data_IF_820707008812
#
_entry.id   IF_820707008812
#
_cell.length_a   1.000
_cell.length_b   1.000
_cell.length_c   1.000
_cell.angle_alpha   90.00
_cell.angle_beta   90.00
_cell.angle_gamma   90.00
#
_symmetry.space_group_name_H-M   'P 1'
#
loop_
_entity.id
_entity.type
_entity.pdbx_description
1 polymer ?
#
# COMPACT_ATOMS: atom_id res chain seq x y z
N UNK A 1 -9.12 -26.84 1.15
CA UNK A 1 -10.01 -26.97 2.82
C UNK A 1 -8.81 -27.66 3.63
N UNK A 2 -8.32 -27.10 4.24
CA UNK A 2 -7.52 -27.83 5.61
C UNK A 2 -8.06 -27.38 6.70
N UNK A 3 -8.74 -27.96 7.58
CA UNK A 3 -9.03 -27.80 8.80
C UNK A 3 -7.91 -27.71 9.85
N UNK A 4 -7.82 -26.35 10.33
CA UNK A 4 -7.27 -26.10 11.59
C UNK A 4 -7.75 -26.66 12.86
N UNK A 5 -8.25 -27.95 13.35
CA UNK A 5 -8.88 -28.70 14.19
C UNK A 5 -8.61 -27.50 15.36
N UNK A 6 -7.01 -27.79 15.92
CA UNK A 6 -6.38 -27.27 16.70
C UNK A 6 -5.28 -26.31 16.98
N UNK A 7 -4.63 -25.36 17.71
CA UNK A 7 -3.37 -24.34 17.89
C UNK A 7 -2.99 -24.56 19.25
N UNK A 8 -2.03 -24.77 19.18
CA UNK A 8 -1.27 -24.66 20.52
C UNK A 8 -0.20 -23.60 21.02
N UNK A 9 -0.43 -22.94 21.76
CA UNK A 9 0.98 -22.41 22.33
C UNK A 9 1.21 -22.90 23.37
N UNK A 10 2.67 -23.63 23.29
CA UNK A 10 3.78 -23.92 24.08
C UNK A 10 4.94 -23.17 24.70
N UNK A 11 5.57 -23.52 25.51
CA UNK A 11 6.81 -22.88 26.31
C UNK A 11 7.39 -24.28 26.89
N UNK A 12 8.55 -24.61 26.88
CA UNK A 12 9.52 -25.46 27.47
C UNK A 12 8.84 -26.73 27.48
N UNK A 13 8.28 -26.85 26.44
CA UNK A 13 7.36 -28.40 25.93
C UNK A 13 5.85 -28.77 27.07
N UNK A 14 5.80 -27.66 27.47
CA UNK A 14 4.33 -27.77 28.30
C UNK A 14 3.80 -26.50 27.33
N UNK A 15 1.76 -27.58 27.44
CA UNK A 15 1.10 -26.41 26.47
C UNK A 15 0.66 -25.49 27.48
N UNK A 16 0.50 -24.07 27.05
CA UNK A 16 0.06 -22.97 27.38
C UNK A 16 -1.58 -22.72 27.50
N UNK A 17 -1.81 -22.80 26.27
CA UNK A 17 -3.22 -22.75 25.34
C UNK A 17 -3.53 -23.49 24.41
N UNK A 18 -4.66 -24.21 24.86
CA UNK A 18 -5.09 -25.25 23.44
C UNK A 18 -6.62 -23.71 22.65
N UNK A 19 -6.21 -23.72 21.50
CA UNK A 19 -7.14 -22.84 20.83
C UNK A 19 -7.74 -23.64 20.09
N UNK A 20 -9.12 -23.59 19.75
CA UNK A 20 -9.97 -24.56 18.58
C UNK A 20 -10.75 -23.25 17.74
N UNK A 21 -11.47 -23.93 16.94
CA UNK A 21 -11.94 -23.07 15.89
C UNK A 21 -12.88 -23.58 15.41
N UNK A 22 -14.86 -22.69 15.18
CA UNK A 22 -15.39 -23.10 14.56
C UNK A 22 -15.55 -23.72 12.88
N UNK A 23 -16.32 -24.26 11.99
CA UNK A 23 -15.91 -24.45 10.81
C UNK A 23 -15.49 -23.47 9.81
N UNK A 24 -15.86 -22.68 10.60
CA UNK A 24 -15.43 -20.85 9.48
C UNK A 24 -14.09 -20.66 9.88
N UNK A 25 -13.04 -21.41 10.43
CA UNK A 25 -11.94 -20.68 10.48
C UNK A 25 -11.98 -19.80 11.53
N UNK A 26 -12.90 -19.92 12.56
CA UNK A 26 -12.95 -18.19 13.76
C UNK A 26 -12.77 -19.75 15.20
N UNK A 27 -11.60 -18.90 15.54
CA UNK A 27 -11.46 -18.62 17.23
C UNK A 27 -12.96 -19.03 18.14
N UNK A 28 -13.39 -20.33 18.42
CA UNK A 28 -14.71 -20.70 18.83
C UNK A 28 -13.96 -20.47 20.47
N UNK A 29 -12.63 -21.26 21.04
CA UNK A 29 -12.48 -21.73 22.58
C UNK A 29 -11.04 -21.22 22.43
N UNK A 30 -10.50 -21.22 23.69
CA UNK A 30 -9.17 -21.09 24.30
C UNK A 30 -8.85 -21.30 25.74
N UNK A 31 -8.33 -22.35 25.74
CA UNK A 31 -7.61 -23.20 27.27
C UNK A 31 -6.83 -22.85 27.59
N UNK A 32 -6.46 -21.93 28.43
CA UNK A 32 -5.24 -22.07 29.06
C UNK A 32 -5.02 -23.30 30.17
N UNK A 33 -3.80 -23.58 30.13
CA UNK A 33 -3.39 -24.45 31.15
C UNK A 33 -4.03 -23.97 32.59
N UNK A 34 -4.52 -24.79 33.13
CA UNK A 34 -5.11 -24.55 35.01
C UNK A 34 -6.01 -23.47 34.95
N UNK A 35 -6.52 -22.88 33.88
CA UNK A 35 -7.88 -22.14 33.97
C UNK A 35 -9.13 -22.88 33.13
N UNK A 36 -10.21 -22.24 33.11
CA UNK A 36 -11.53 -22.63 33.11
C UNK A 36 -11.77 -22.00 31.50
N UNK A 37 -12.37 -22.56 30.34
CA UNK A 37 -11.96 -22.27 28.65
C UNK A 37 -12.80 -21.02 28.79
N UNK A 38 -12.21 -20.38 27.68
CA UNK A 38 -13.07 -18.93 27.32
C UNK A 38 -13.57 -19.23 25.83
N UNK A 39 -14.80 -19.22 25.71
CA UNK A 39 -15.99 -19.71 24.88
C UNK A 39 -15.98 -18.20 23.92
N UNK A 40 -15.96 -17.87 22.63
CA UNK A 40 -16.16 -16.72 21.40
C UNK A 40 -17.57 -17.06 20.87
N UNK A 41 -18.29 -15.97 20.62
CA UNK A 41 -19.44 -15.52 20.03
C UNK A 41 -19.22 -14.63 19.26
N UNK A 42 -19.42 -14.48 17.92
CA UNK A 42 -19.36 -13.40 16.97
C UNK A 42 -20.80 -13.11 16.02
N UNK A 43 -21.20 -11.88 16.21
CA UNK A 43 -22.19 -11.10 15.36
C UNK A 43 -21.50 -11.05 13.82
N UNK A 44 -22.05 -11.81 12.62
CA UNK A 44 -21.64 -11.40 11.50
C UNK A 44 -20.35 -12.23 11.34
N UNK A 45 -18.92 -11.67 11.47
CA UNK A 45 -17.82 -12.06 11.31
C UNK A 45 -17.35 -10.87 12.17
N UNK A 46 -17.45 -10.58 13.45
CA UNK A 46 -16.97 -9.51 14.54
C UNK A 46 -17.07 -10.19 15.83
N UNK A 47 -16.23 -10.55 17.18
CA UNK A 47 -16.83 -10.68 18.31
C UNK A 47 -17.49 -9.83 18.94
N UNK A 48 -18.27 -10.23 19.55
CA UNK A 48 -19.64 -9.81 19.92
C UNK A 48 -19.90 -9.93 21.92
N UNK A 49 -19.37 -11.54 22.04
CA UNK A 49 -19.24 -11.66 23.42
C UNK A 49 -18.34 -12.64 23.30
N UNK A 50 -17.82 -13.00 24.84
CA UNK A 50 -16.53 -14.00 25.48
C UNK A 50 -17.15 -14.32 26.77
N UNK A 51 -17.15 -15.85 26.94
CA UNK A 51 -17.62 -16.41 28.15
C UNK A 51 -16.86 -17.24 28.41
N UNK A 52 -16.27 -16.81 29.85
CA UNK A 52 -15.57 -18.37 30.40
C UNK A 52 -15.93 -18.09 32.14
N UNK A 53 -16.80 -19.43 32.03
CA UNK A 53 -17.40 -19.70 33.29
C UNK A 53 -18.35 -18.92 33.71
N UNK A 54 -18.34 -18.19 35.01
CA UNK A 54 -19.43 -16.85 35.36
C UNK A 54 -19.07 -15.91 34.56
N UNK A 55 -18.33 -15.49 33.82
CA UNK A 55 -17.43 -14.09 33.22
C UNK A 55 -17.97 -14.10 31.80
N UNK A 56 -18.85 -12.75 31.81
CA UNK A 56 -19.10 -12.70 30.37
C UNK A 56 -18.29 -10.93 29.67
N UNK A 57 -17.83 -10.67 29.04
CA UNK A 57 -17.45 -9.68 28.41
C UNK A 57 -18.61 -9.88 26.88
N UNK A 58 -19.23 -8.46 26.95
CA UNK A 58 -20.14 -8.09 25.13
C UNK A 58 -19.14 -6.68 25.11
N UNK A 59 -19.43 -7.17 23.71
CA UNK A 59 -18.58 -5.55 22.90
C UNK A 59 -20.59 -4.83 22.67
N UNK A 60 -20.44 -3.51 22.94
CA UNK A 60 -20.72 -2.52 21.82
C UNK A 60 -20.53 -2.30 20.78
N UNK A 61 -20.96 -2.18 19.80
CA UNK A 61 -20.26 -1.41 18.64
C UNK A 61 -21.18 -1.01 17.41
N UNK A 62 -20.82 -0.19 16.36
CA UNK A 62 -22.04 -0.03 14.86
C UNK A 62 -21.40 -0.56 14.23
N UNK A 63 -21.67 -0.43 12.94
CA UNK A 63 -21.08 -0.78 11.93
C UNK A 63 -19.77 -0.22 11.49
N UNK A 64 -19.12 0.95 12.41
CA UNK A 64 -18.46 1.73 11.98
C UNK A 64 -17.34 1.75 13.56
N UNK A 65 -17.43 1.82 14.52
CA UNK A 65 -16.81 1.77 15.87
C UNK A 65 -17.35 1.16 16.66
N UNK A 66 -16.35 0.37 17.42
CA UNK A 66 -16.23 0.08 19.13
C UNK A 66 -16.11 1.16 20.56
N UNK A 67 -17.61 1.17 20.47
CA UNK A 67 -18.38 2.09 21.54
C UNK A 67 -18.58 1.74 22.95
N UNK A 68 -18.85 0.57 23.54
CA UNK A 68 -18.63 0.49 24.85
C UNK A 68 -17.81 -1.42 25.35
N UNK A 69 -17.70 -1.48 26.27
CA UNK A 69 -17.67 -2.81 26.78
C UNK A 69 -18.46 -3.07 27.93
N UNK A 70 -18.73 -4.21 27.71
CA UNK A 70 -20.28 -4.62 28.82
C UNK A 70 -19.10 -6.03 29.93
N UNK A 71 -18.52 -6.14 31.12
CA UNK A 71 -18.30 -7.16 32.11
C UNK A 71 -19.56 -7.03 32.43
N UNK A 72 -19.70 -8.81 33.06
CA UNK A 72 -21.31 -9.37 33.90
C UNK A 72 -19.85 -10.60 34.57
N UNK A 73 -19.64 -10.61 35.97
CA UNK A 73 -19.35 -11.89 36.37
C UNK A 73 -20.29 -11.89 37.73
N UNK A 74 -20.40 -12.83 38.26
CA UNK A 74 -21.27 -13.30 39.63
C UNK A 74 -22.59 -12.36 39.59
N UNK A 75 -23.07 -12.22 38.36
CA UNK A 75 -24.45 -11.18 38.39
C UNK A 75 -23.90 -9.65 39.10
N UNK A 76 -22.89 -8.99 38.97
CA UNK A 76 -22.70 -7.67 39.00
C UNK A 76 -22.46 -7.35 37.51
N UNK A 77 -22.64 -6.55 36.71
CA UNK A 77 -22.38 -5.80 35.52
C UNK A 77 -21.58 -4.01 35.60
N UNK A 78 -20.19 -4.67 35.44
CA UNK A 78 -19.39 -2.91 34.95
C UNK A 78 -19.36 -3.12 33.70
N UNK A 79 -19.76 -1.60 33.25
CA UNK A 79 -19.67 -1.12 31.98
C UNK A 79 -18.43 -0.25 31.43
N UNK A 80 -17.94 0.24 30.66
CA UNK A 80 -16.47 0.99 29.77
C UNK A 80 -17.44 1.59 28.71
N UNK A 81 -17.44 2.75 29.04
CA UNK A 81 -17.31 4.02 27.72
C UNK A 81 -15.52 3.81 27.23
N UNK A 82 -15.57 3.48 25.57
CA UNK A 82 -14.31 3.28 25.10
C UNK A 82 -13.91 4.55 24.26
N UNK A 83 -13.49 5.11 24.48
CA UNK A 83 -12.17 5.86 23.23
C UNK A 83 -11.53 5.38 22.34
N UNK A 84 -12.06 5.52 21.01
CA UNK A 84 -11.16 4.67 20.14
C UNK A 84 -10.64 6.01 18.93
N UNK A 85 -9.03 5.38 18.40
CA UNK A 85 -8.59 6.10 17.83
C UNK A 85 -9.23 6.08 16.38
N UNK A 86 -8.82 6.28 14.86
CA UNK A 86 -9.33 5.83 13.81
C UNK A 86 -9.28 4.57 13.12
N UNK A 87 -8.52 3.79 13.68
CA UNK A 87 -7.93 2.55 13.43
C UNK A 87 -8.88 1.55 14.38
N UNK A 88 -9.57 2.09 15.41
CA UNK A 88 -10.83 1.19 16.45
C UNK A 88 -9.41 0.76 17.66
N UNK A 89 -8.53 1.23 17.38
CA UNK A 89 -7.86 0.81 19.08
C UNK A 89 -7.77 1.63 20.06
N UNK A 90 -8.35 0.95 21.54
CA UNK A 90 -8.81 1.65 22.43
C UNK A 90 -8.12 2.28 23.38
N UNK A 91 -8.16 3.88 23.26
CA UNK A 91 -6.81 5.13 23.61
C UNK A 91 -7.35 5.48 24.88
N UNK A 92 -8.69 4.99 25.59
CA UNK A 92 -9.36 5.40 26.82
C UNK A 92 -10.42 4.63 27.11
N UNK A 93 -10.66 4.30 28.59
CA UNK A 93 -11.71 3.77 29.08
C UNK A 93 -11.75 4.22 30.55
N UNK A 94 -12.97 4.11 31.06
CA UNK A 94 -13.00 5.02 32.29
C UNK A 94 -12.17 5.54 32.71
N UNK A 95 -11.93 6.60 32.19
CA UNK A 95 -11.06 7.72 32.29
C UNK A 95 -9.45 7.66 32.36
N UNK A 96 -9.17 6.42 32.11
CA UNK A 96 -7.95 6.11 31.95
C UNK A 96 -7.20 5.53 30.45
N UNK A 97 -6.31 6.48 30.01
CA UNK A 97 -5.67 6.79 28.88
C UNK A 97 -4.90 5.60 28.48
N UNK A 98 -4.62 5.18 27.56
CA UNK A 98 -3.72 3.98 26.88
C UNK A 98 -3.22 4.48 25.44
N UNK A 99 -1.42 4.30 25.15
CA UNK A 99 -0.80 4.28 24.53
C UNK A 99 -0.33 2.50 23.73
N UNK A 100 0.13 3.17 22.34
CA UNK A 100 0.01 2.28 21.60
C UNK A 100 1.61 2.51 20.79
N UNK A 101 2.48 1.29 20.65
CA UNK A 101 3.71 1.91 19.55
C UNK A 101 2.68 1.45 17.87
N UNK A 102 3.52 1.98 16.97
CA UNK A 102 2.87 2.02 15.59
C UNK A 102 2.03 0.53 15.51
N UNK A 103 2.78 -0.57 16.04
CA UNK A 103 2.57 -1.88 15.95
C UNK A 103 1.67 -2.25 16.89
N UNK A 104 1.24 -1.57 17.75
CA UNK A 104 -0.03 -2.25 18.25
C UNK A 104 0.77 -2.34 20.28
N UNK A 105 2.51 -2.37 20.23
CA UNK A 105 2.62 -2.84 21.62
C UNK A 105 2.42 -1.76 22.34
N UNK A 106 1.67 -2.01 23.81
CA UNK A 106 1.55 -1.41 25.32
C UNK A 106 2.00 -2.03 26.60
N UNK A 107 2.73 -1.49 27.14
CA UNK A 107 2.98 -2.08 28.24
C UNK A 107 1.55 -3.00 28.75
N UNK A 108 1.78 -4.09 29.69
CA UNK A 108 0.60 -4.71 30.32
C UNK A 108 0.07 -3.93 31.53
N UNK A 109 1.24 -3.25 31.98
CA UNK A 109 0.37 -2.76 32.77
C UNK A 109 -0.72 -1.09 32.75
N UNK A 110 -0.65 -1.18 31.33
CA UNK A 110 -1.30 0.16 30.90
C UNK A 110 -2.83 0.29 31.01
N UNK A 111 -3.29 -0.91 31.54
CA UNK A 111 -4.92 -1.06 31.20
C UNK A 111 -5.02 -2.50 31.64
N UNK A 112 -6.62 -3.02 32.02
CA UNK A 112 -7.05 -4.23 32.04
C UNK A 112 -7.06 -5.10 30.59
N UNK A 113 -6.54 -6.07 30.70
CA UNK A 113 -6.38 -6.78 29.86
C UNK A 113 -7.66 -7.64 29.14
N UNK A 114 -8.84 -7.73 29.90
CA UNK A 114 -9.72 -8.02 28.59
C UNK A 114 -10.52 -6.85 28.28
N UNK A 115 -10.10 -5.90 28.23
CA UNK A 115 -10.58 -4.59 27.19
C UNK A 115 -9.63 -4.98 25.81
N UNK A 116 -10.89 -4.68 24.33
CA UNK A 116 -10.32 -4.42 23.41
C UNK A 116 -8.95 -3.05 23.35
N UNK A 117 -8.07 -4.20 22.73
CA UNK A 117 -6.54 -3.24 22.45
C UNK A 117 -6.39 -2.55 20.97
N UNK A 118 -4.92 -2.97 20.61
CA UNK A 118 -4.87 -2.29 19.48
C UNK A 118 -5.99 -2.96 17.86
N UNK A 119 -6.33 -1.91 17.43
CA UNK A 119 -7.41 -1.62 16.28
C UNK A 119 -8.46 -2.64 16.23
N UNK A 120 -9.27 -2.43 17.77
CA UNK A 120 -10.47 -3.37 18.41
C UNK A 120 -10.30 -4.36 18.42
N UNK A 121 -9.05 -5.39 19.00
CA UNK A 121 -8.86 -6.26 19.21
C UNK A 121 -8.06 -6.86 20.63
N UNK A 122 -8.58 -8.01 21.15
CA UNK A 122 -8.59 -8.36 22.27
C UNK A 122 -6.85 -8.69 21.99
N UNK A 123 -5.71 -8.87 23.06
CA UNK A 123 -4.61 -8.80 23.18
C UNK A 123 -4.84 -10.34 24.16
N UNK A 124 -4.29 -11.24 23.41
CA UNK A 124 -4.55 -12.76 24.07
C UNK A 124 -3.68 -12.78 25.20
N UNK A 125 -4.01 -13.60 26.54
CA UNK A 125 -3.06 -12.84 27.36
C UNK A 125 -2.55 -13.86 27.89
N UNK A 126 -2.23 -15.41 27.05
CA UNK A 126 -1.55 -15.77 27.29
C UNK A 126 0.17 -15.47 26.52
N UNK A 127 0.61 -15.20 25.56
CA UNK A 127 0.91 -15.00 24.32
C UNK A 127 1.44 -13.22 24.23
N UNK A 128 0.49 -12.67 24.40
CA UNK A 128 0.64 -11.04 24.65
C UNK A 128 0.74 -10.49 22.80
N UNK A 129 -0.02 -11.58 22.03
CA UNK A 129 -0.40 -11.47 20.80
C UNK A 129 -1.71 -11.23 20.64
N UNK A 130 -2.00 -10.29 19.33
CA UNK A 130 -3.30 -9.98 18.49
C UNK A 130 -3.94 -11.26 17.91
N UNK A 131 -4.65 -11.82 18.36
CA UNK A 131 -5.34 -13.09 16.91
C UNK A 131 -6.16 -12.13 16.17
N UNK A 132 -5.71 -12.45 14.93
CA UNK A 132 -6.06 -11.38 13.82
C UNK A 132 -7.21 -12.32 12.76
N UNK A 133 -7.90 -11.91 12.21
CA UNK A 133 -9.01 -12.35 11.13
C UNK A 133 -9.58 -13.66 12.15
N UNK A 134 -10.33 -13.18 13.40
CA UNK A 134 -10.69 -13.98 13.94
C UNK A 134 -9.84 -15.24 14.94
N UNK A 135 -8.43 -15.26 14.72
CA UNK A 135 -7.77 -15.91 15.39
C UNK A 135 -6.99 -17.20 14.27
N UNK A 136 -7.31 -16.10 12.43
CA UNK A 136 -6.15 -16.51 11.72
C UNK A 136 -4.86 -16.42 12.12
N UNK A 137 -4.43 -15.70 12.02
CA UNK A 137 -3.19 -15.33 12.43
C UNK A 137 -2.41 -14.44 13.72
N UNK A 138 -2.03 -14.88 14.11
CA UNK A 138 -0.97 -14.46 15.74
C UNK A 138 -0.59 -13.06 15.05
N UNK A 139 -0.75 -11.97 15.49
CA UNK A 139 0.37 -10.97 15.00
C UNK A 139 1.03 -10.31 16.37
N UNK A 140 2.08 -10.66 15.97
CA UNK A 140 3.20 -10.54 17.49
C UNK A 140 3.96 -8.65 17.55
N UNK A 141 3.20 -8.17 18.25
CA UNK A 141 3.04 -6.23 18.30
C UNK A 141 4.55 -5.99 18.90
N UNK A 142 5.58 -7.11 19.04
CA UNK A 142 6.96 -6.83 19.77
C UNK A 142 8.18 -7.10 18.43
N UNK A 143 7.57 -8.41 17.71
CA UNK A 143 8.28 -8.64 16.35
C UNK A 143 7.82 -7.72 15.47
N UNK A 144 6.63 -6.71 15.61
CA UNK A 144 6.00 -6.24 14.27
C UNK A 144 5.62 -7.09 13.14
N UNK A 145 5.31 -8.57 13.45
CA UNK A 145 5.06 -9.15 12.03
C UNK A 145 4.03 -10.44 12.47
N UNK A 146 3.11 -11.19 11.88
CA UNK A 146 2.82 -12.44 11.85
C UNK A 146 3.52 -13.77 12.46
N UNK A 147 3.30 -14.58 13.21
CA UNK A 147 3.69 -15.78 13.70
C UNK A 147 3.99 -16.54 12.58
N UNK A 148 2.70 -16.92 11.67
CA UNK A 148 2.82 -17.45 10.71
C UNK A 148 2.43 -17.34 8.87
N UNK A 149 2.96 -17.80 8.30
CA UNK A 149 3.07 -17.69 6.77
C UNK A 149 1.39 -16.94 6.34
N UNK A 150 0.48 -16.24 5.53
CA UNK A 150 0.09 -15.43 5.04
C UNK A 150 0.03 -16.81 3.87
N UNK A 151 -1.20 -17.98 3.60
CA UNK A 151 -1.55 -18.83 2.76
C UNK A 151 -1.71 -18.26 1.28
N UNK A 152 -2.06 -16.55 0.78
CA UNK A 152 -2.47 -16.19 -0.25
C UNK A 152 -0.58 -15.64 -0.44
N UNK A 153 0.43 -15.84 0.03
CA UNK A 153 1.84 -15.17 -0.08
C UNK A 153 2.69 -16.18 -1.06
N UNK A 154 3.97 -16.26 -1.19
CA UNK A 154 4.12 -14.89 -1.31
C UNK A 154 3.93 -14.41 -2.74
N UNK A 155 3.28 -15.74 -4.29
CA UNK A 155 2.68 -15.64 -5.29
C UNK A 155 1.32 -15.37 -5.41
N UNK A 156 0.68 -15.80 -4.19
CA UNK A 156 -1.06 -14.91 -4.63
C UNK A 156 -1.12 -13.25 -4.12
N UNK A 157 -2.50 -13.09 -3.49
CA UNK A 157 -2.76 -11.91 -3.42
C UNK A 157 -2.82 -11.01 -2.21
N UNK A 158 -1.70 -11.74 -1.27
CA UNK A 158 -0.76 -11.59 -0.23
C UNK A 158 0.38 -10.65 -0.26
N UNK A 159 1.04 -11.17 -1.39
CA UNK A 159 2.20 -10.29 -1.87
C UNK A 159 3.49 -11.01 -1.22
N UNK A 160 4.63 -10.38 -1.64
CA UNK A 160 5.82 -10.94 -1.45
C UNK A 160 6.13 -11.43 0.31
N UNK A 161 5.80 -10.60 0.93
CA UNK A 161 6.25 -10.72 2.65
C UNK A 161 5.06 -11.21 3.21
N UNK A 162 5.23 -13.17 3.20
CA UNK A 162 3.91 -13.86 3.77
C UNK A 162 4.01 -13.48 5.16
N UNK A 163 4.75 -12.89 6.15
CA UNK A 163 4.31 -12.06 7.84
C UNK A 163 3.96 -11.08 7.41
N UNK A 164 4.27 -10.39 7.07
CA UNK A 164 4.45 -8.77 7.00
C UNK A 164 3.31 -8.12 6.79
N UNK A 165 2.75 -7.08 8.13
CA UNK A 165 1.39 -6.45 8.65
C UNK A 165 1.51 -5.31 7.94
N UNK A 166 0.50 -5.18 7.41
CA UNK A 166 0.20 -3.66 6.81
C UNK A 166 1.21 -2.83 5.72
N UNK A 167 1.91 -4.16 5.24
CA UNK A 167 3.06 -3.78 4.04
C UNK A 167 4.01 -3.07 5.04
N UNK A 168 4.22 -3.10 5.80
CA UNK A 168 5.04 -1.98 6.89
C UNK A 168 4.43 -0.54 7.44
N UNK A 169 3.33 -0.54 7.29
CA UNK A 169 2.52 0.98 7.24
C UNK A 169 1.56 1.03 8.42
N UNK A 170 1.60 0.39 9.55
CA UNK A 170 0.04 0.19 10.65
C UNK A 170 -0.40 1.30 11.25
N UNK A 171 0.08 2.47 10.91
CA UNK A 171 -0.42 3.69 11.30
C UNK A 171 -1.55 4.55 10.52
N UNK A 172 -1.07 4.05 9.41
CA UNK A 172 -2.25 4.35 7.98
C UNK A 172 -2.85 3.08 7.74
N UNK A 173 -3.12 1.80 8.36
CA UNK A 173 -3.97 0.95 7.61
C UNK A 173 -3.46 -0.32 8.66
N UNK A 174 -5.31 -1.08 8.59
CA UNK A 174 -5.53 -2.25 9.63
C UNK A 174 -5.91 -2.97 8.52
N UNK A 175 -5.40 -4.09 8.93
CA UNK A 175 -5.72 -5.57 8.51
C UNK A 175 -6.61 -6.96 9.75
N UNK A 176 -7.89 -6.22 9.42
CA UNK A 176 -8.74 -6.95 10.39
C UNK A 176 -9.04 -8.81 10.20
N UNK A 177 -8.61 -8.78 8.72
CA UNK A 177 -8.60 -10.29 7.90
C UNK A 177 -7.49 -11.31 8.87
N UNK A 178 -6.23 -10.46 9.16
CA UNK A 178 -5.39 -11.20 9.18
C UNK A 178 -5.16 -11.58 7.52
N UNK A 179 -5.25 -11.15 6.61
CA UNK A 179 -4.70 -11.84 5.12
C UNK A 179 -4.57 -10.06 4.52
N UNK A 180 -3.69 -9.67 4.19
CA UNK A 180 -3.64 -8.38 3.56
C UNK A 180 -3.23 -8.65 1.83
N UNK A 181 -5.13 -8.93 1.22
CA UNK A 181 -4.50 -8.95 0.08
C UNK A 181 -4.37 -7.15 -0.50
N UNK A 182 -3.68 -7.31 -1.48
CA UNK A 182 -2.76 -6.32 -2.34
C UNK A 182 -3.75 -5.91 -3.11
N UNK A 183 -4.96 -6.15 -3.64
CA UNK A 183 -5.90 -5.94 -4.19
C UNK A 183 -7.32 -5.41 -3.64
N UNK A 184 -7.25 -5.43 -2.38
CA UNK A 184 -8.12 -4.50 -1.26
C UNK A 184 -8.23 -3.06 -1.48
N UNK A 185 -6.98 -2.62 -1.33
CA UNK A 185 -6.86 -0.91 -2.37
C UNK A 185 -7.52 -0.47 -3.32
N UNK A 186 -8.27 -1.37 -4.01
CA UNK A 186 -10.02 -0.97 -4.57
C UNK A 186 -11.10 -0.59 -4.14
N UNK A 187 -11.36 -1.97 -3.21
CA UNK A 187 -12.70 -2.18 -2.69
C UNK A 187 -12.86 -1.36 -1.55
N UNK A 188 -11.96 -1.52 -0.58
CA UNK A 188 -12.16 -0.75 0.79
C UNK A 188 -12.16 0.99 0.35
N UNK A 189 -11.36 1.54 -0.63
CA UNK A 189 -11.60 3.05 -0.79
C UNK A 189 -13.59 3.09 -1.89
N UNK A 190 -13.80 2.12 -1.95
CA UNK A 190 -15.21 2.13 -2.89
C UNK A 190 -16.49 2.25 -1.89
N UNK A 191 -16.31 1.13 -0.69
CA UNK A 191 -17.15 0.85 0.30
C UNK A 191 -17.19 2.03 1.39
N UNK A 192 -16.37 2.89 1.26
CA UNK A 192 -16.31 4.37 2.63
C UNK A 192 -15.95 3.87 3.46
N UNK A 193 -15.53 2.59 4.12
CA UNK A 193 -15.01 2.42 5.62
C UNK A 193 -13.53 2.64 5.59
N UNK A 194 -13.10 4.04 4.97
CA UNK A 194 -12.05 4.57 5.14
C UNK A 194 -12.58 6.52 5.15
N UNK A 195 -13.44 6.35 6.61
CA UNK A 195 -13.55 8.26 6.37
C UNK A 195 -12.37 8.93 6.59
N UNK A 196 -12.25 9.69 5.67
CA UNK A 196 -11.75 10.96 5.40
C UNK A 196 -11.73 11.77 6.89
N UNK A 197 -10.64 12.29 7.04
CA UNK A 197 -10.31 13.32 8.36
C UNK A 197 -9.85 14.55 7.37
N UNK A 198 -10.39 15.69 8.13
CA UNK A 198 -10.81 17.26 7.63
C UNK A 198 -8.69 17.51 7.75
N UNK A 199 -8.34 17.84 6.34
CA UNK A 199 -6.44 18.43 6.45
C UNK A 199 -6.30 19.59 7.44
N UNK A 200 -6.35 19.58 8.39
CA UNK A 200 -4.63 20.12 8.86
C UNK A 200 -3.87 19.61 8.87
N UNK A 201 -2.68 18.95 8.05
CA UNK A 201 -1.40 18.65 8.00
C UNK A 201 -1.38 18.03 6.21
N UNK A 202 -0.50 19.08 5.75
CA UNK A 202 0.46 18.99 4.59
C UNK A 202 -0.10 17.86 3.21
N UNK A 203 -0.95 17.92 2.35
CA UNK A 203 -1.22 17.26 1.48
C UNK A 203 0.09 16.77 0.87
N UNK A 204 0.54 15.27 0.99
CA UNK A 204 1.48 14.85 0.96
C UNK A 204 1.55 12.99 -0.19
N UNK A 205 1.48 13.12 -1.30
CA UNK A 205 1.59 11.40 -1.91
C UNK A 205 -0.20 11.17 -2.33
N UNK A 206 -0.69 11.45 -3.36
CA UNK A 206 -1.90 10.39 -4.69
C UNK A 206 -0.76 9.46 -4.49
N UNK A 207 -1.26 8.55 -4.53
CA UNK A 207 -0.90 6.86 -4.41
C UNK A 207 0.22 6.91 -6.10
N UNK A 208 1.76 7.05 -6.02
CA UNK A 208 2.52 7.41 -6.63
C UNK A 208 2.45 5.89 -7.61
N UNK A 209 2.22 6.15 -9.25
CA UNK A 209 2.50 4.61 -9.58
C UNK A 209 3.69 4.40 -10.09
N UNK A 210 3.98 3.58 -9.88
CA UNK A 210 6.13 3.49 -10.11
C UNK A 210 6.21 2.17 -11.44
N UNK A 211 7.08 2.91 -12.18
CA UNK A 211 7.96 2.07 -13.46
C UNK A 211 8.95 1.48 -12.75
N UNK A 212 9.46 0.51 -13.16
CA UNK A 212 10.30 0.13 -13.07
C UNK A 212 11.70 0.09 -13.88
N UNK A 213 12.60 0.35 -14.59
CA UNK A 213 13.96 0.68 -15.50
C UNK A 213 14.65 0.11 -15.32
N UNK A 214 15.51 0.05 -16.40
CA UNK A 214 16.75 -0.70 -16.76
C UNK A 214 17.20 -0.19 -17.50
N UNK A 215 19.27 -0.53 -17.71
CA UNK A 215 19.97 -0.04 -18.57
C UNK A 215 19.79 1.10 -18.89
N UNK A 216 20.18 2.53 -17.58
CA UNK A 216 20.19 3.47 -17.79
C UNK A 216 21.26 4.19 -19.05
N UNK A 217 20.98 5.40 -19.44
CA UNK A 217 21.70 5.91 -20.52
C UNK A 217 21.41 7.00 -19.81
N UNK A 218 22.78 8.04 -19.55
CA UNK A 218 22.37 9.38 -19.31
C UNK A 218 22.83 9.95 -20.75
N UNK A 219 22.02 11.22 -21.08
CA UNK A 219 22.74 11.65 -22.22
C UNK A 219 23.17 13.22 -21.78
N UNK A 220 23.67 14.16 -22.45
CA UNK A 220 24.14 15.08 -21.91
C UNK A 220 23.05 15.76 -21.05
N UNK A 221 23.24 16.41 -19.67
CA UNK A 221 22.82 17.69 -19.28
C UNK A 221 21.49 17.54 -18.84
N UNK A 222 20.83 16.62 -18.09
CA UNK A 222 19.38 15.82 -17.18
C UNK A 222 18.60 15.11 -18.77
N UNK A 223 19.13 14.27 -19.94
CA UNK A 223 18.44 13.11 -20.03
C UNK A 223 18.35 11.87 -19.83
N UNK A 224 17.50 11.44 -19.14
CA UNK A 224 17.43 9.99 -18.88
C UNK A 224 16.99 8.81 -20.21
N UNK A 225 17.88 7.94 -20.25
CA UNK A 225 16.86 6.90 -21.06
C UNK A 225 17.28 5.87 -20.00
N UNK A 226 16.09 4.79 -20.35
CA UNK A 226 15.91 3.42 -19.67
C UNK A 226 15.39 2.51 -20.42
N UNK A 227 14.87 1.42 -19.98
CA UNK A 227 14.29 0.42 -20.66
C UNK A 227 13.30 -0.33 -20.00
N UNK A 228 12.35 -0.34 -20.36
CA UNK A 228 11.05 -0.93 -19.32
C UNK A 228 10.98 -2.20 -20.07
N UNK A 229 10.54 -3.59 -19.47
CA UNK A 229 10.45 -4.32 -19.75
C UNK A 229 8.80 -4.53 -19.33
N UNK A 230 8.06 -4.94 -20.80
CA UNK A 230 6.54 -4.60 -20.74
C UNK A 230 6.16 -6.04 -20.90
N UNK A 231 4.59 -6.87 -20.84
CA UNK A 231 4.39 -8.22 -20.79
C UNK A 231 4.77 -9.01 -21.86
N UNK A 232 5.09 -9.81 -21.87
CA UNK A 232 5.74 -10.78 -23.05
C UNK A 232 7.14 -10.47 -23.12
N UNK A 233 8.17 -9.77 -22.31
CA UNK A 233 9.65 -9.69 -22.65
C UNK A 233 9.92 -8.94 -23.49
N UNK A 234 8.51 -7.94 -24.10
CA UNK A 234 8.97 -6.43 -24.92
C UNK A 234 9.26 -5.49 -24.26
N UNK A 235 10.33 -4.23 -24.63
CA UNK A 235 10.81 -3.69 -24.70
C UNK A 235 10.21 -2.08 -24.57
N UNK A 236 10.34 -1.31 -23.85
CA UNK A 236 9.87 -0.09 -23.92
C UNK A 236 10.74 0.86 -23.32
N UNK A 237 11.29 1.70 -24.35
CA UNK A 237 11.92 2.84 -24.01
C UNK A 237 11.85 3.81 -23.47
N UNK A 238 12.27 4.55 -22.55
CA UNK A 238 11.69 5.45 -21.79
C UNK A 238 12.94 6.82 -21.53
N UNK A 239 12.25 7.76 -22.43
CA UNK A 239 12.63 9.08 -22.04
C UNK A 239 12.60 10.10 -20.88
N UNK A 240 13.34 10.06 -20.09
CA UNK A 240 12.96 10.96 -19.14
C UNK A 240 14.02 12.38 -19.08
N UNK A 241 13.03 13.58 -19.58
CA UNK A 241 13.29 14.64 -19.52
C UNK A 241 13.02 16.23 -19.69
N UNK A 242 13.24 17.62 -19.24
CA UNK A 242 12.33 18.84 -19.53
C UNK A 242 12.12 18.92 -20.92
N UNK A 243 10.67 19.39 -20.81
CA UNK A 243 10.16 19.99 -22.18
C UNK A 243 9.66 21.44 -21.64
N UNK A 244 9.18 21.86 -22.70
CA UNK A 244 8.91 23.41 -22.75
C UNK A 244 7.19 23.77 -23.27
N UNK A 245 7.02 24.61 -23.17
CA UNK A 245 5.17 25.25 -24.13
C UNK A 245 6.20 25.81 -25.42
N UNK A 246 5.34 25.13 -26.66
CA UNK A 246 5.35 25.70 -27.71
C UNK A 246 5.26 26.97 -28.11
N UNK A 247 4.75 27.48 -27.50
CA UNK A 247 3.89 29.10 -27.62
C UNK A 247 5.46 29.86 -27.64
N UNK A 248 6.64 29.31 -26.70
CA UNK A 248 7.79 30.25 -26.18
C UNK A 248 8.89 29.84 -27.56
N UNK A 249 8.72 29.06 -27.91
CA UNK A 249 10.40 28.61 -28.67
C UNK A 249 9.82 28.06 -30.24
N UNK A 250 9.05 28.24 -31.12
CA UNK A 250 8.77 28.06 -32.27
C UNK A 250 8.77 26.84 -32.96
N UNK A 251 8.53 25.61 -32.37
CA UNK A 251 8.16 24.37 -32.32
C UNK A 251 8.54 23.14 -31.43
N UNK A 252 8.59 22.36 -31.56
CA UNK A 252 8.39 20.76 -30.63
C UNK A 252 9.95 21.06 -29.96
N UNK A 253 10.15 20.89 -29.02
CA UNK A 253 11.67 20.90 -28.30
C UNK A 253 11.79 20.32 -27.21
N UNK A 254 12.78 19.75 -26.86
CA UNK A 254 13.09 19.45 -25.46
C UNK A 254 14.02 19.92 -25.04
N UNK A 255 14.33 20.00 -23.71
CA UNK A 255 15.93 20.29 -23.16
C UNK A 255 16.55 19.34 -23.46
N UNK A 256 17.77 19.43 -23.42
CA UNK A 256 19.17 18.71 -23.30
C UNK A 256 20.01 19.90 -23.21
N UNK A 257 20.51 19.71 -21.86
CA UNK A 257 21.13 20.69 -21.08
C UNK A 257 20.22 22.32 -21.31
N UNK A 258 21.24 23.25 -21.43
CA UNK A 258 20.32 24.26 -21.32
C UNK A 258 20.30 24.54 -22.82
N UNK A 259 20.00 23.59 -23.92
CA UNK A 259 19.84 23.75 -25.28
C UNK A 259 18.36 23.47 -25.43
N UNK A 260 17.39 24.01 -25.88
CA UNK A 260 16.25 23.18 -26.70
C UNK A 260 16.70 22.99 -27.68
N UNK A 261 16.44 21.47 -28.25
CA UNK A 261 17.01 20.58 -29.38
C UNK A 261 15.60 19.79 -29.60
N UNK A 262 15.65 19.78 -31.40
CA UNK A 262 14.40 19.41 -32.00
C UNK A 262 14.31 17.57 -31.52
N UNK A 263 12.97 17.04 -31.96
CA UNK A 263 13.02 15.15 -32.05
C UNK A 263 14.29 14.91 -32.63
N UNK A 264 14.28 15.16 -34.04
CA UNK A 264 15.95 14.17 -34.65
C UNK A 264 17.10 15.04 -34.12
N UNK A 265 17.16 15.37 -33.23
CA UNK A 265 18.31 15.65 -32.71
C UNK A 265 18.45 14.39 -31.28
N UNK A 266 17.47 14.34 -31.01
CA UNK A 266 17.34 12.87 -29.82
C UNK A 266 17.56 11.49 -30.44
N UNK A 267 16.73 11.96 -31.40
CA UNK A 267 16.80 10.07 -32.41
C UNK A 267 18.36 10.12 -32.76
N UNK A 268 19.18 10.68 -33.36
CA UNK A 268 20.51 10.89 -33.73
C UNK A 268 21.55 10.60 -32.42
N UNK A 269 21.10 11.42 -31.11
CA UNK A 269 21.87 11.24 -30.25
C UNK A 269 21.73 9.46 -29.73
N UNK A 270 20.48 8.99 -29.67
CA UNK A 270 20.44 7.57 -29.37
C UNK A 270 21.00 6.67 -29.90
N UNK A 271 20.91 6.66 -31.29
CA UNK A 271 21.42 6.06 -31.91
C UNK A 271 22.92 5.85 -31.92
N UNK A 272 23.67 7.36 -31.74
CA UNK A 272 25.36 7.27 -31.35
C UNK A 272 25.32 6.50 -30.49
N UNK A 273 24.32 6.35 -29.43
CA UNK A 273 24.49 5.51 -28.07
C UNK A 273 24.26 4.36 -28.13
N UNK A 274 23.99 3.65 -29.23
CA UNK A 274 23.88 2.91 -29.73
C UNK A 274 22.17 1.91 -29.49
N UNK A 275 21.68 2.61 -29.31
CA UNK A 275 19.88 2.29 -29.39
C UNK A 275 19.35 1.67 -30.30
N UNK A 276 18.97 0.60 -30.34
CA UNK A 276 18.68 -0.02 -32.00
C UNK A 276 16.87 0.01 -32.00
N UNK A 277 16.02 0.92 -32.23
CA UNK A 277 14.72 0.82 -32.16
C UNK A 277 14.01 -0.21 -32.54
N UNK A 278 14.79 -0.78 -33.25
CA UNK A 278 13.88 -1.99 -34.09
C UNK A 278 13.65 -3.13 -32.31
N UNK A 279 14.09 -3.15 -31.35
CA UNK A 279 14.48 -4.17 -30.57
C UNK A 279 13.42 -3.27 -29.43
N UNK A 280 12.25 -2.50 -29.61
CA UNK A 280 11.66 -1.58 -28.44
C UNK A 280 10.17 -1.55 -29.49
N UNK A 281 9.49 -2.10 -28.89
CA UNK A 281 7.58 -2.19 -29.22
C UNK A 281 7.19 -0.83 -29.27
N UNK A 282 7.71 0.16 -28.61
CA UNK A 282 7.39 1.25 -28.43
C UNK A 282 8.21 2.36 -27.27
N UNK A 283 7.96 3.61 -27.61
CA UNK A 283 8.63 4.70 -26.75
C UNK A 283 7.97 5.14 -25.91
N UNK A 284 8.11 5.41 -24.85
CA UNK A 284 7.59 7.07 -23.76
C UNK A 284 8.55 7.96 -23.23
N UNK A 285 7.97 9.14 -23.76
CA UNK A 285 8.35 10.47 -23.52
C UNK A 285 7.93 10.78 -22.02
N UNK A 286 8.78 11.05 -20.52
CA UNK A 286 7.96 11.74 -19.40
C UNK A 286 8.42 13.42 -19.62
N UNK A 287 8.19 13.85 -20.30
CA UNK A 287 8.79 15.55 -20.68
C UNK A 287 7.62 15.87 -20.85
N UNK A 288 7.36 17.14 -20.19
CA UNK A 288 6.44 18.67 -20.23
C UNK A 288 5.87 18.78 -21.51
N UNK A 289 4.87 18.97 -22.01
CA UNK A 289 4.29 19.33 -23.07
C UNK A 289 4.74 18.56 -24.03
N UNK A 290 4.99 17.13 -24.14
CA UNK A 290 5.47 16.21 -25.28
C UNK A 290 4.50 15.86 -26.26
N UNK A 291 3.26 15.74 -25.97
CA UNK A 291 1.67 15.75 -26.97
C UNK A 291 1.04 17.16 -27.20
N UNK A 292 1.93 18.48 -26.86
CA UNK A 292 0.69 19.50 -27.09
C UNK A 292 1.49 19.87 -28.67
N UNK A 293 0.77 20.17 -29.87
CA UNK A 293 0.49 20.46 -30.86
C UNK A 293 -0.03 19.54 -31.52
N UNK A 294 -0.29 18.55 -31.14
CA UNK A 294 -1.01 17.57 -32.20
C UNK A 294 0.37 16.42 -33.02
N UNK A 295 -0.41 16.46 -34.66
CA UNK A 295 0.61 15.90 -35.36
C UNK A 295 1.84 16.37 -35.57
N UNK A 296 2.13 17.66 -34.89
CA UNK A 296 3.83 18.41 -34.70
C UNK A 296 3.79 18.57 -33.65
N UNK A 297 3.54 17.68 -32.66
CA UNK A 297 4.01 17.64 -31.07
C UNK A 297 5.67 16.70 -31.48
N UNK A 298 6.10 17.34 -30.31
CA UNK A 298 7.57 16.48 -30.53
C UNK A 298 7.38 14.43 -30.12
N UNK A 299 6.22 14.09 -29.95
CA UNK A 299 6.21 12.71 -29.54
C UNK A 299 5.42 12.47 -31.28
N UNK A 300 4.90 13.43 -31.97
CA UNK A 300 4.62 12.52 -33.23
C UNK A 300 5.68 12.75 -33.89
N UNK A 301 6.82 14.09 -34.07
CA UNK A 301 7.39 14.19 -34.83
C UNK A 301 8.84 13.21 -34.16
N UNK A 302 8.92 12.76 -32.82
CA UNK A 302 9.87 11.44 -32.42
C UNK A 302 8.73 10.07 -32.82
N UNK A 303 7.85 10.20 -33.31
CA UNK A 303 7.65 8.80 -33.52
C UNK A 303 7.72 8.14 -34.92
N UNK A 304 7.78 9.79 -36.01
CA UNK A 304 8.08 9.26 -37.14
C UNK A 304 9.43 9.40 -37.64
N UNK A 305 10.39 10.10 -36.89
CA UNK A 305 12.22 9.90 -36.44
C UNK A 305 12.36 8.42 -36.36
N UNK A 306 11.50 7.58 -35.34
CA UNK A 306 11.68 6.28 -34.79
C UNK A 306 11.23 5.27 -35.46
N UNK A 307 10.33 5.68 -36.23
CA UNK A 307 9.04 4.78 -36.29
C UNK A 307 8.47 3.80 -35.20
N UNK A 308 8.90 4.17 -33.68
CA UNK A 308 8.32 3.53 -32.81
C UNK A 308 6.69 4.36 -32.27
N UNK A 309 5.73 3.61 -32.40
CA UNK A 309 4.49 4.16 -31.28
C UNK A 309 4.94 4.88 -30.15
N UNK A 310 4.58 5.93 -30.09
CA UNK A 310 5.01 6.63 -28.57
C UNK A 310 4.44 6.99 -27.57
N UNK A 311 4.11 7.30 -26.83
CA UNK A 311 3.50 7.29 -25.54
C UNK A 311 3.71 8.68 -24.93
N UNK A 312 2.95 10.04 -24.85
CA UNK A 312 3.19 10.91 -24.31
C UNK A 312 2.04 11.72 -23.35
N UNK A 313 2.26 13.05 -23.45
CA UNK A 313 1.61 13.72 -21.80
C UNK A 313 1.33 15.46 -22.45
N UNK A 314 -0.23 15.31 -22.28
CA UNK A 314 -0.09 17.36 -22.82
C UNK A 314 0.05 18.08 -21.61
N UNK A 315 0.26 19.03 -21.17
CA UNK A 315 0.47 19.83 -20.22
C UNK A 315 1.64 19.38 -19.12
N UNK A 316 1.91 19.96 -18.11
CA UNK A 316 3.03 19.67 -17.26
C UNK A 316 3.33 18.51 -16.67
N UNK A 317 3.90 17.77 -16.29
CA UNK A 317 4.66 16.02 -16.12
C UNK A 317 5.06 16.68 -14.58
N UNK A 318 4.48 16.03 -13.70
CA UNK A 318 5.73 16.20 -12.31
C UNK A 318 5.41 14.89 -11.75
N UNK A 319 7.06 14.64 -12.21
CA UNK A 319 7.48 13.25 -11.54
C UNK A 319 8.20 13.48 -10.94
N UNK A 320 8.93 12.10 -9.72
CA UNK A 320 9.63 12.41 -8.85
C UNK A 320 11.14 11.60 -9.62
N UNK A 321 12.26 12.32 -10.06
CA UNK A 321 12.71 11.50 -10.75
C UNK A 321 13.29 10.14 -10.79
N UNK A 322 13.78 9.35 -11.24
CA UNK A 322 14.12 8.04 -11.43
C UNK A 322 14.91 7.65 -10.37
N UNK A 323 14.48 7.07 -9.23
CA UNK A 323 15.57 6.75 -7.96
C UNK A 323 16.32 5.56 -8.59
N UNK A 324 17.70 5.56 -8.14
CA UNK A 324 18.27 3.81 -8.03
C UNK A 324 17.35 3.45 -6.90
N UNK A 325 17.09 1.57 -7.24
CA UNK A 325 16.61 0.58 -6.16
C UNK A 325 18.08 -0.30 -6.57
N UNK A 326 18.14 -1.15 -5.77
CA UNK A 326 19.27 -2.45 -5.59
C UNK A 326 18.11 -3.33 -5.54
N UNK A 327 18.40 -4.31 -7.05
CA UNK A 327 17.80 -5.63 -6.95
C UNK A 327 19.15 -7.11 -7.22
N UNK A 328 18.55 -7.89 -5.97
CA UNK A 328 19.47 -8.88 -5.87
C UNK A 328 18.47 -10.01 -6.88
N UNK A 329 19.31 -10.62 -8.09
CA UNK A 329 19.23 -11.20 -8.72
C UNK A 329 20.24 -12.33 -8.89
N UNK A 330 19.99 -13.90 -8.75
CA UNK A 330 21.11 -14.52 -9.03
C UNK A 330 22.85 -14.55 -8.44
N UNK A 331 22.61 -13.66 -6.94
CA UNK A 331 23.56 -13.29 -6.32
C UNK A 331 24.68 -12.00 -6.50
N UNK A 332 23.98 -11.27 -7.58
CA UNK A 332 24.11 -10.43 -8.73
C UNK A 332 23.68 -9.08 -8.35
N UNK A 333 24.11 -8.24 -8.23
CA UNK A 333 23.55 -6.45 -8.30
C UNK A 333 23.16 -6.11 -9.67
N UNK A 334 22.44 -5.58 -9.53
CA UNK A 334 21.65 -5.39 -11.10
C UNK A 334 21.07 -3.83 -10.35
N UNK A 335 21.35 -2.78 -11.04
CA UNK A 335 20.83 -1.55 -10.77
C UNK A 335 19.43 -1.32 -11.49
N UNK A 336 18.65 -1.01 -11.08
CA UNK A 336 17.32 -1.01 -11.29
C UNK A 336 16.78 0.11 -10.78
N UNK A 337 15.82 0.92 -11.82
CA UNK A 337 15.92 1.98 -11.36
C UNK A 337 14.41 2.30 -11.41
N UNK A 338 13.89 3.17 -10.47
CA UNK A 338 12.22 3.63 -10.05
C UNK A 338 11.56 4.83 -10.29
N UNK A 339 11.04 5.32 -11.53
CA UNK A 339 10.56 6.28 -11.38
C UNK A 339 8.67 6.20 -10.85
N UNK A 340 8.79 7.63 -10.11
CA UNK A 340 7.76 7.78 -9.59
C UNK A 340 6.89 8.56 -10.22
N UNK A 341 5.40 8.11 -10.69
CA UNK A 341 4.18 8.93 -12.01
C UNK A 341 3.46 9.47 -10.95
N UNK A 342 3.12 10.64 -10.98
CA UNK A 342 1.51 10.91 -10.33
C UNK A 342 1.27 12.21 -10.84
N UNK A 343 -0.64 12.51 -10.92
CA UNK A 343 -0.96 13.55 -11.73
C UNK A 343 -1.12 14.63 -10.80
N UNK A 344 -0.45 15.22 -10.46
CA UNK A 344 -0.64 16.76 -9.27
C UNK A 344 -0.60 17.62 -10.60
N UNK A 345 -2.23 18.06 -10.41
CA UNK A 345 -2.35 19.42 -10.47
C UNK A 345 -1.61 20.72 -9.92
N UNK A 346 -0.86 21.02 -11.10
CA UNK A 346 0.25 21.99 -10.12
C UNK A 346 -0.34 23.51 -9.71
N UNK A 347 -1.51 24.05 -10.81
CA UNK A 347 -2.08 25.08 -10.56
C UNK A 347 -3.06 25.45 -9.27
N UNK A 348 -3.55 26.59 -9.42
CA UNK A 348 -3.62 27.06 -8.24
C UNK A 348 -5.45 26.79 -8.22
N UNK A 349 -5.72 25.68 -7.41
CA UNK A 349 -7.63 25.55 -7.33
C UNK A 349 -8.56 26.58 -7.82
N UNK A 350 -9.07 26.36 -8.59
CA UNK A 350 -9.94 27.02 -9.25
C UNK A 350 -10.23 28.27 -10.53
N UNK A 351 -8.08 28.60 -10.65
CA UNK A 351 -7.95 29.07 -11.86
C UNK A 351 -8.07 28.44 -13.39
N UNK A 352 -8.05 29.05 -14.62
CA UNK A 352 -8.52 28.48 -15.77
C UNK A 352 -7.83 27.22 -16.40
N UNK A 353 -6.18 27.72 -15.59
CA UNK A 353 -5.62 26.57 -15.99
C UNK A 353 -5.95 25.52 -15.00
N UNK A 354 -6.18 25.56 -14.30
CA UNK A 354 -6.51 24.41 -13.04
C UNK A 354 -7.91 23.71 -13.68
N UNK A 355 -8.74 24.04 -14.15
CA UNK A 355 -10.01 23.64 -14.93
C UNK A 355 -9.59 22.84 -16.47
N UNK A 356 -8.49 23.46 -17.21
CA UNK A 356 -8.30 22.78 -18.43
C UNK A 356 -6.79 21.68 -18.53
N UNK A 357 -6.32 21.66 -16.91
CA UNK A 357 -5.32 20.97 -16.77
C UNK A 357 -5.91 19.45 -17.11
N UNK A 358 -5.22 18.68 -17.92
CA UNK A 358 -4.99 17.49 -18.68
C UNK A 358 -4.31 16.66 -18.63
N UNK A 359 -4.10 15.81 -17.87
CA UNK A 359 -2.48 14.42 -17.20
C UNK A 359 -3.47 13.20 -18.26
N UNK A 360 -3.96 13.61 -19.85
CA UNK A 360 -3.82 12.14 -20.40
C UNK A 360 -3.05 11.93 -21.28
N UNK A 361 -2.49 10.51 -21.22
CA UNK A 361 -1.31 10.27 -22.36
C UNK A 361 -1.96 9.86 -23.53
N UNK A 362 -1.13 10.46 -24.30
CA UNK A 362 -1.36 10.43 -25.97
C UNK A 362 -0.58 9.96 -26.17
N UNK A 363 -1.47 8.75 -27.66
CA UNK A 363 -0.60 7.62 -28.31
C UNK A 363 -0.37 8.12 -29.49
N UNK A 364 0.80 8.38 -30.13
CA UNK A 364 1.41 8.88 -31.42
C UNK A 364 1.57 7.74 -32.15
N UNK A 365 1.00 7.43 -33.14
CA UNK A 365 1.88 5.89 -34.31
C UNK A 365 2.59 6.87 -35.50
N UNK A 366 3.08 6.15 -36.30
CA UNK A 366 4.05 6.40 -37.69
C UNK A 366 3.10 6.03 -38.73
N UNK A 367 1.74 5.82 -38.65
CA UNK A 367 0.89 5.78 -39.89
C UNK A 367 -0.12 6.85 -39.67
#
# INVERSE_FOLDING_TARGET
MHQRNDTVAISDRSVLCVYRYDPLDRLADCAPAGQGSARFFYQKNRLATQIQGQIQHSLLRTDEHLLAHLSVENNQSDSALLVTDQQQSVIAAQGLPFAYTPYGHRHPSAGPMSLPGFTGQRLDPVTGHYLLGNGYRAFNPVLMRFNSPDSLSPFGEGGLNAYGYCEGDPVNRVDPSGHWPVFLKGILRGLGLMRKVSPNSQKTAESLKFIYLNNHRSLANNVNVYDRVKGGGKLELVVDAHGYDQSIHGGPRMLMGQQPVPPNKLDLTLRQQGVKFDNYESARLFMCNSAAGGNNSFAAEFSKATSLPVKAYRGEVIGNGPTEIRRYANRQYEPVFRLGIHKKNGFETGSNLYKIFSYDPVWFSHF
#
